data_IF_625302683700
#
_entry.id   IF_625302683700
#
_cell.length_a   1.000
_cell.length_b   1.000
_cell.length_c   1.000
_cell.angle_alpha   90.00
_cell.angle_beta   90.00
_cell.angle_gamma   90.00
#
_symmetry.space_group_name_H-M   'P 1'
#
loop_
_entity.id
_entity.type
_entity.pdbx_description
1 polymer ?
#
# COMPACT_ATOMS: atom_id res chain seq x y z
N UNK A 1 32.58 31.30 -2.46
CA UNK A 1 30.94 31.68 -2.62
C UNK A 1 30.71 31.01 -4.13
N UNK A 2 29.95 30.41 -4.21
CA UNK A 2 29.47 29.65 -5.96
C UNK A 2 27.78 29.63 -5.77
N UNK A 3 27.76 30.09 -6.72
CA UNK A 3 26.00 29.85 -7.34
C UNK A 3 25.62 28.60 -7.80
N UNK A 4 24.78 28.28 -7.65
CA UNK A 4 23.97 26.78 -8.53
C UNK A 4 22.90 27.52 -9.19
N UNK A 5 22.74 27.25 -10.11
CA UNK A 5 21.86 27.42 -11.41
C UNK A 5 20.14 26.68 -11.41
N UNK A 6 19.52 26.53 -10.79
CA UNK A 6 18.21 25.68 -11.09
C UNK A 6 17.34 26.14 -12.86
N UNK A 7 17.62 25.65 -13.56
CA UNK A 7 16.24 25.74 -14.52
C UNK A 7 15.12 25.09 -14.47
N UNK A 8 14.59 25.80 -14.12
CA UNK A 8 13.05 25.52 -13.96
C UNK A 8 12.38 25.97 -15.39
N UNK A 9 11.62 24.20 -16.02
CA UNK A 9 11.00 24.72 -17.42
C UNK A 9 9.63 25.18 -16.77
N UNK A 10 9.12 26.66 -17.28
CA UNK A 10 8.07 26.51 -17.08
C UNK A 10 7.34 25.91 -18.28
N UNK A 11 5.98 25.89 -17.55
CA UNK A 11 4.76 25.18 -17.84
C UNK A 11 4.12 26.31 -18.47
N UNK A 12 3.67 26.36 -19.71
CA UNK A 12 3.11 27.83 -20.14
C UNK A 12 2.24 27.74 -19.42
N UNK A 13 1.76 28.78 -18.47
CA UNK A 13 0.36 28.98 -18.26
C UNK A 13 -0.07 30.19 -18.89
N UNK A 14 -1.20 29.67 -20.08
CA UNK A 14 -2.33 30.05 -20.35
C UNK A 14 -3.44 30.40 -19.89
N UNK A 15 -2.68 30.97 -18.60
CA UNK A 15 -4.12 31.15 -17.72
C UNK A 15 -4.98 32.58 -18.01
N UNK A 16 -6.17 32.44 -18.39
CA UNK A 16 -7.38 33.72 -18.63
C UNK A 16 -7.75 33.84 -17.25
N UNK A 17 -7.92 34.65 -17.02
CA UNK A 17 -8.25 35.06 -14.76
C UNK A 17 -9.39 34.18 -14.71
N UNK A 18 -9.07 33.27 -13.72
CA UNK A 18 -9.75 32.24 -13.01
C UNK A 18 -11.09 32.37 -12.46
N UNK A 19 -11.99 32.42 -12.81
CA UNK A 19 -13.46 32.95 -11.60
C UNK A 19 -13.15 32.36 -10.26
N UNK A 20 -12.83 33.48 -8.92
CA UNK A 20 -13.55 33.31 -7.93
C UNK A 20 -14.36 32.28 -7.19
N UNK A 21 -14.16 31.15 -7.26
CA UNK A 21 -15.26 30.12 -6.62
C UNK A 21 -15.31 28.84 -7.07
N UNK A 22 -14.61 28.13 -7.94
CA UNK A 22 -14.47 27.01 -8.62
C UNK A 22 -13.79 25.80 -7.73
N UNK A 23 -14.31 25.17 -7.19
CA UNK A 23 -13.42 24.50 -6.19
C UNK A 23 -12.99 23.16 -7.11
N UNK A 24 -12.06 22.58 -7.27
CA UNK A 24 -11.28 21.53 -8.16
C UNK A 24 -12.12 20.23 -7.58
N UNK A 25 -12.95 20.10 -8.56
CA UNK A 25 -13.82 18.55 -8.63
C UNK A 25 -12.83 17.52 -8.51
N UNK A 26 -12.39 16.62 -8.13
CA UNK A 26 -11.47 15.72 -7.92
C UNK A 26 -12.02 14.55 -9.20
N UNK A 27 -11.27 14.27 -10.16
CA UNK A 27 -11.55 13.47 -11.46
C UNK A 27 -11.50 11.67 -10.40
N UNK A 28 -11.07 11.93 -9.28
CA UNK A 28 -11.34 10.40 -8.44
C UNK A 28 -12.49 10.03 -8.74
N UNK A 29 -12.99 8.06 -8.72
CA UNK A 29 -14.33 7.87 -9.35
C UNK A 29 -14.94 8.33 -8.01
N UNK A 30 -14.09 8.33 -6.87
CA UNK A 30 -14.96 8.02 -5.28
C UNK A 30 -15.15 9.04 -4.65
N UNK A 31 -15.66 9.86 -3.68
CA UNK A 31 -15.68 10.51 -2.99
C UNK A 31 -14.66 10.43 -1.71
N UNK A 32 -14.95 9.13 -1.03
CA UNK A 32 -14.19 8.68 0.17
C UNK A 32 -14.04 6.95 -0.39
N UNK A 33 -12.74 6.72 0.99
CA UNK A 33 -11.98 4.71 0.40
C UNK A 33 -13.23 3.95 0.98
N UNK A 34 -14.30 4.24 1.23
CA UNK A 34 -15.72 3.72 1.74
C UNK A 34 -16.18 3.74 0.66
N UNK A 35 -16.90 4.40 -0.37
CA UNK A 35 -17.14 4.51 -1.36
C UNK A 35 -16.74 3.82 -2.44
N UNK A 36 -15.10 3.34 -2.18
CA UNK A 36 -13.98 3.00 -3.10
C UNK A 36 -14.93 1.29 -3.03
N UNK A 37 -14.43 0.61 -1.67
CA UNK A 37 -14.51 -0.17 -1.15
C UNK A 37 -15.88 -1.27 -1.41
N UNK A 38 -16.99 0.16 -0.85
CA UNK A 38 -18.38 -1.01 -0.95
C UNK A 38 -18.83 -1.40 -3.18
N UNK A 39 -17.72 -0.18 -3.75
CA UNK A 39 -18.12 -0.63 -5.16
C UNK A 39 -17.33 -1.90 -5.91
N UNK A 40 -15.77 -2.05 -4.83
CA UNK A 40 -15.08 -3.09 -5.03
C UNK A 40 -16.05 -4.85 -4.96
N UNK A 41 -16.80 -4.41 -3.62
CA UNK A 41 -17.96 -5.64 -3.03
C UNK A 41 -18.29 -6.12 -3.74
N UNK A 42 -19.20 -4.83 -4.70
CA UNK A 42 -20.31 -5.15 -5.68
C UNK A 42 -19.60 -5.80 -7.08
N UNK A 43 -18.31 -5.54 -7.40
CA UNK A 43 -17.95 -6.08 -8.42
C UNK A 43 -17.38 -7.49 -8.06
N UNK A 44 -17.20 -8.26 -6.85
CA UNK A 44 -16.47 -9.66 -7.15
C UNK A 44 -14.97 -9.52 -7.15
N UNK A 45 -14.09 -8.67 -6.48
CA UNK A 45 -12.91 -8.54 -6.73
C UNK A 45 -12.20 -8.78 -5.63
N UNK A 46 -13.06 -9.19 -4.14
CA UNK A 46 -12.00 -9.59 -2.96
C UNK A 46 -11.70 -8.39 -2.00
N UNK A 47 -11.60 -8.71 -0.93
CA UNK A 47 -11.70 -7.30 -0.28
C UNK A 47 -10.37 -7.48 0.95
N UNK A 48 -9.94 -6.15 1.71
CA UNK A 48 -8.74 -6.55 2.44
C UNK A 48 -9.15 -5.69 3.99
N UNK A 49 -8.87 -6.19 5.01
CA UNK A 49 -9.67 -5.83 6.26
C UNK A 49 -7.49 -5.73 7.34
N UNK A 50 -7.42 -4.65 7.49
CA UNK A 50 -6.32 -4.23 8.59
C UNK A 50 -6.85 -3.88 10.11
N UNK A 51 -6.52 -5.09 10.66
CA UNK A 51 -7.21 -5.19 12.05
C UNK A 51 -5.73 -5.35 12.95
N UNK A 52 -6.04 -3.77 14.08
CA UNK A 52 -5.09 -3.50 15.04
C UNK A 52 -5.75 -2.63 15.89
N UNK A 53 -5.35 -2.07 16.85
CA UNK A 53 -5.89 -1.24 17.90
C UNK A 53 -6.25 -0.39 16.79
N UNK A 54 -7.29 0.59 17.42
CA UNK A 54 -7.95 2.02 16.98
C UNK A 54 -7.15 3.08 16.80
N UNK A 55 -6.31 3.15 18.43
CA UNK A 55 -5.28 3.88 18.73
C UNK A 55 -3.68 3.81 18.80
N UNK A 56 -3.18 4.55 18.72
CA UNK A 56 -1.63 4.00 18.41
C UNK A 56 -0.77 4.82 19.22
N UNK A 57 0.09 4.60 19.85
CA UNK A 57 1.17 5.47 20.74
C UNK A 57 2.53 5.89 19.68
N UNK A 58 3.05 6.98 19.12
CA UNK A 58 3.98 7.58 18.71
C UNK A 58 5.14 6.72 19.30
N UNK A 59 6.39 6.13 18.27
CA UNK A 59 6.64 5.29 18.24
C UNK A 59 6.60 3.72 18.94
N UNK A 60 5.81 3.57 19.15
CA UNK A 60 5.40 2.32 19.99
C UNK A 60 5.51 1.26 19.09
N UNK A 61 5.42 0.00 19.50
CA UNK A 61 5.78 -1.51 18.71
C UNK A 61 3.80 -1.73 18.48
N UNK A 62 3.27 -2.09 17.11
CA UNK A 62 2.55 -2.36 16.81
C UNK A 62 2.28 -3.84 16.39
N UNK A 63 1.15 -4.71 16.64
CA UNK A 63 1.00 -5.90 16.16
C UNK A 63 -0.25 -5.64 15.04
N UNK A 64 -0.30 -6.02 14.13
CA UNK A 64 -1.34 -5.60 12.93
C UNK A 64 -1.44 -7.13 11.95
N UNK A 65 -2.99 -7.56 12.06
CA UNK A 65 -3.35 -8.32 11.05
C UNK A 65 -3.70 -8.19 9.60
N UNK A 66 -3.46 -8.77 8.79
CA UNK A 66 -3.95 -8.36 7.20
C UNK A 66 -5.17 -9.14 7.23
N UNK A 67 -6.10 -9.14 6.98
CA UNK A 67 -6.93 -9.89 6.44
C UNK A 67 -7.42 -10.22 4.77
N UNK A 68 -7.24 -10.79 4.13
CA UNK A 68 -7.36 -11.15 2.91
C UNK A 68 -8.68 -11.91 2.43
N UNK A 69 -9.71 -11.60 1.86
CA UNK A 69 -11.11 -12.62 1.46
C UNK A 69 -10.32 -12.10 -0.38
N UNK A 70 -10.07 -13.38 -0.99
CA UNK A 70 -10.17 -13.44 -2.28
C UNK A 70 -11.18 -13.40 -3.02
N UNK A 71 -11.49 -12.72 -4.46
CA UNK A 71 -12.85 -12.34 -5.10
C UNK A 71 -13.07 -13.81 -5.60
N UNK A 72 -14.27 -13.71 -6.10
CA UNK A 72 -14.71 -14.74 -7.42
C UNK A 72 -14.28 -15.37 -8.56
N UNK A 73 -13.28 -14.62 -8.89
CA UNK A 73 -12.26 -15.04 -9.55
C UNK A 73 -10.69 -16.00 -9.16
N UNK A 74 -10.61 -15.99 -7.88
CA UNK A 74 -9.65 -16.56 -7.19
C UNK A 74 -8.24 -15.90 -7.47
N UNK A 75 -7.21 -16.33 -7.36
CA UNK A 75 -5.70 -16.01 -7.25
C UNK A 75 -5.23 -17.34 -8.53
N UNK A 76 -4.99 -16.56 -9.63
CA UNK A 76 -3.99 -17.49 -10.59
C UNK A 76 -2.94 -18.26 -9.82
N UNK A 77 -2.69 -19.49 -10.30
CA UNK A 77 -1.70 -20.30 -10.39
C UNK A 77 -0.28 -19.27 -10.60
N UNK A 78 0.10 -18.87 -9.21
CA UNK A 78 1.67 -18.44 -9.20
C UNK A 78 1.25 -16.63 -9.16
N UNK A 79 -0.08 -16.48 -8.93
CA UNK A 79 -0.39 -15.11 -8.48
C UNK A 79 -0.08 -15.11 -6.69
N UNK A 80 -0.37 -14.39 -6.33
CA UNK A 80 0.15 -14.08 -4.84
C UNK A 80 0.04 -12.42 -4.16
N UNK A 81 -0.05 -12.25 -3.06
CA UNK A 81 -0.72 -10.93 -2.68
C UNK A 81 1.03 -10.09 -2.28
N UNK A 82 1.15 -8.81 -2.40
CA UNK A 82 2.22 -8.23 -2.32
C UNK A 82 1.63 -7.31 -1.22
N UNK A 83 2.60 -7.00 -0.32
CA UNK A 83 2.33 -5.88 0.82
C UNK A 83 3.17 -5.08 0.45
N UNK A 84 2.67 -3.90 0.02
CA UNK A 84 4.14 -2.52 0.20
C UNK A 84 3.88 -2.07 1.36
N UNK A 85 5.15 -1.85 2.20
CA UNK A 85 5.73 -0.98 2.88
C UNK A 85 5.94 0.28 2.04
N UNK A 86 6.52 2.00 3.28
CA UNK A 86 6.76 2.70 2.85
C UNK A 86 7.88 2.88 2.68
N UNK A 87 9.08 2.98 1.90
CA UNK A 87 10.64 3.15 2.20
C UNK A 87 11.25 4.04 3.13
N UNK A 88 10.48 5.55 3.62
CA UNK A 88 10.97 6.23 4.27
C UNK A 88 10.01 5.58 5.76
N UNK A 89 10.71 4.57 6.01
CA UNK A 89 9.95 4.17 7.52
C UNK A 89 10.84 3.72 8.17
N UNK A 90 10.49 4.23 9.38
CA UNK A 90 10.85 3.52 10.47
C UNK A 90 10.81 2.43 11.34
N UNK A 91 9.63 0.91 10.72
CA UNK A 91 9.66 0.17 11.25
C UNK A 91 10.61 -0.82 10.41
N UNK A 92 10.74 -2.05 11.73
CA UNK A 92 11.19 -3.45 11.62
C UNK A 92 11.03 -3.83 10.20
N UNK A 93 12.18 -4.30 9.60
CA UNK A 93 12.05 -5.07 8.60
C UNK A 93 11.44 -6.56 8.71
N UNK A 94 10.35 -6.85 8.58
CA UNK A 94 9.63 -8.28 8.22
C UNK A 94 10.95 -9.25 8.21
N UNK A 95 10.43 -10.25 8.94
CA UNK A 95 10.94 -11.80 9.41
C UNK A 95 10.16 -12.72 9.61
N UNK A 96 10.83 -14.08 8.71
CA UNK A 96 10.01 -15.46 9.37
C UNK A 96 10.73 -16.36 10.33
N UNK A 97 12.21 -15.78 10.82
CA UNK A 97 12.99 -16.68 11.24
C UNK A 97 13.01 -16.62 13.28
N UNK A 98 12.32 -15.84 13.34
CA UNK A 98 12.74 -15.51 15.14
C UNK A 98 11.00 -15.28 15.37
N UNK A 99 10.58 -16.01 16.32
CA UNK A 99 9.20 -15.43 16.68
C UNK A 99 9.16 -14.83 18.04
N UNK A 100 10.43 -14.58 18.53
CA UNK A 100 10.64 -13.45 19.47
C UNK A 100 11.07 -12.05 18.87
N UNK A 101 11.68 -11.95 17.90
CA UNK A 101 12.34 -11.00 17.79
C UNK A 101 11.39 -10.08 16.52
N UNK A 102 11.88 -8.55 16.76
CA UNK A 102 10.79 -7.84 16.34
C UNK A 102 10.62 -7.58 14.65
N UNK A 103 9.45 -7.29 14.37
CA UNK A 103 9.07 -7.74 12.88
C UNK A 103 9.05 -9.03 12.26
N UNK A 104 8.32 -10.10 13.44
CA UNK A 104 8.06 -11.16 12.77
C UNK A 104 6.53 -11.42 12.21
N UNK A 105 6.98 -12.20 11.12
CA UNK A 105 5.81 -12.35 10.52
C UNK A 105 5.21 -13.27 10.28
N UNK A 106 3.97 -14.07 9.98
CA UNK A 106 3.41 -15.01 10.04
C UNK A 106 2.28 -14.95 8.86
N UNK A 107 2.00 -16.32 8.29
CA UNK A 107 1.04 -16.06 7.36
C UNK A 107 0.01 -17.47 7.83
N UNK A 108 -1.28 -17.53 7.47
CA UNK A 108 -2.55 -18.63 8.07
C UNK A 108 -3.42 -18.32 6.83
N UNK A 109 -3.55 -19.76 6.35
CA UNK A 109 -4.43 -19.86 5.19
C UNK A 109 -5.76 -20.48 5.62
N UNK A 110 -7.00 -20.53 5.68
CA UNK A 110 -8.33 -21.78 5.30
C UNK A 110 -7.79 -22.86 4.54
N UNK A 111 -7.92 -23.80 5.10
CA UNK A 111 -7.71 -25.11 4.66
C UNK A 111 -7.16 -25.27 3.19
N UNK A 112 -6.09 -26.12 2.66
CA UNK A 112 -5.63 -26.02 1.26
C UNK A 112 -4.85 -25.61 0.55
N UNK A 113 -4.63 -23.91 0.91
CA UNK A 113 -3.48 -23.11 0.46
C UNK A 113 -2.45 -23.29 1.34
N UNK A 114 -1.18 -23.46 0.63
CA UNK A 114 0.04 -23.24 1.29
C UNK A 114 0.79 -22.09 0.50
N UNK A 115 1.09 -20.86 1.42
CA UNK A 115 1.81 -19.57 0.54
C UNK A 115 3.09 -19.91 0.97
N UNK A 116 4.08 -19.74 -0.37
CA UNK A 116 5.46 -19.23 -0.28
C UNK A 116 5.34 -17.71 0.44
N UNK A 117 5.86 -17.67 1.56
CA UNK A 117 6.56 -16.45 1.87
C UNK A 117 7.60 -16.09 1.64
N UNK A 118 7.76 -14.59 1.17
CA UNK A 118 8.96 -14.08 1.00
C UNK A 118 8.73 -12.86 1.47
N UNK A 119 10.29 -12.47 2.64
CA UNK A 119 9.69 -11.06 3.40
C UNK A 119 11.59 -10.58 2.45
N UNK A 120 11.61 -9.36 2.78
CA UNK A 120 12.45 -8.66 2.37
C UNK A 120 12.64 -7.83 1.08
N UNK A 121 13.37 -7.06 0.57
CA UNK A 121 13.63 -6.05 -0.48
C UNK A 121 13.49 -7.42 -1.72
N UNK A 122 12.89 -7.58 -2.51
CA UNK A 122 12.70 -8.52 -4.09
C UNK A 122 13.04 -7.70 -5.00
N UNK A 123 13.88 -6.21 -5.16
CA UNK A 123 14.20 -5.51 -5.96
C UNK A 123 13.05 -4.97 -6.92
N UNK A 124 12.03 -5.35 -6.46
CA UNK A 124 10.37 -4.85 -7.00
C UNK A 124 9.66 -3.27 -6.69
N UNK A 125 11.55 -2.66 -6.27
CA UNK A 125 11.19 -0.87 -6.39
C UNK A 125 11.22 -0.58 -7.54
N UNK A 126 11.51 -0.93 -8.77
CA UNK A 126 11.39 -0.57 -10.27
C UNK A 126 10.36 -0.94 -10.95
N UNK A 127 9.50 -1.58 -10.18
CA UNK A 127 7.91 -2.17 -10.95
C UNK A 127 7.15 -1.47 -10.30
N UNK A 128 6.55 -1.15 -8.82
CA UNK A 128 5.73 -0.29 -8.18
C UNK A 128 6.24 0.91 -7.67
N UNK A 129 6.12 2.16 -8.70
CA UNK A 129 5.94 3.09 -8.22
C UNK A 129 5.49 3.79 -7.44
N UNK A 130 4.63 3.33 -6.08
CA UNK A 130 4.75 4.41 -5.16
C UNK A 130 5.07 3.72 -4.18
N UNK A 131 5.76 2.25 -3.73
CA UNK A 131 5.82 1.56 -2.71
C UNK A 131 7.12 0.75 -2.40
N UNK A 132 8.07 1.00 -1.51
CA UNK A 132 9.18 0.88 -2.03
C UNK A 132 9.56 -0.54 -0.98
N UNK A 133 8.93 -1.03 0.22
CA UNK A 133 9.41 -2.42 0.45
C UNK A 133 8.13 -3.34 0.62
N UNK A 134 8.40 -4.21 -0.57
CA UNK A 134 7.13 -5.44 -0.77
C UNK A 134 7.63 -6.86 -0.30
N UNK A 135 6.91 -7.08 0.86
CA UNK A 135 6.27 -8.67 1.58
C UNK A 135 5.81 -9.32 0.30
N UNK A 136 6.29 -10.42 -0.71
CA UNK A 136 4.99 -11.45 -1.22
C UNK A 136 4.80 -12.62 -0.19
N UNK A 137 3.30 -12.85 -0.65
CA UNK A 137 3.37 -14.01 -0.11
C UNK A 137 2.29 -14.81 -1.07
#
# INVERSE_FOLDING_TARGET
MIRLLFILFPILFLGGPMARGEEFQSIAPFLDDREAANYGETLGIGSAVLIGPTEVEVLSYQTLTLEYTVGDAGIEPGGGIRIAMRHVHRWTDPQTNDPKADGYLTVSTVEGASPTLIAGDQGLFKRYHPWQHLVEV
#
